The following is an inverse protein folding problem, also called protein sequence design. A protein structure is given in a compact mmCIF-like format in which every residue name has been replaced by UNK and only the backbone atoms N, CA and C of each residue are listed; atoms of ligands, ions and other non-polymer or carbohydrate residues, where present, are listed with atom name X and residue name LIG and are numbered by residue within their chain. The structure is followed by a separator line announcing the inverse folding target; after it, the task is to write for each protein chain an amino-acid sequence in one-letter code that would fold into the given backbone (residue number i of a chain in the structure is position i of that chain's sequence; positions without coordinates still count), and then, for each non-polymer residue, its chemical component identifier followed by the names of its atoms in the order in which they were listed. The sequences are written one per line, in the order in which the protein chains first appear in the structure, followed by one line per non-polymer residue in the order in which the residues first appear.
data_IF_276264965004
#
_entry.id   IF_276264965004
#
_cell.length_a   1.000
_cell.length_b   1.000
_cell.length_c   1.000
_cell.angle_alpha   90.00
_cell.angle_beta   90.00
_cell.angle_gamma   90.00
#
_symmetry.space_group_name_H-M   'P 1'
#
loop_
_entity.id
_entity.type
_entity.pdbx_description
1 polymer ?
#
# COMPACT_ATOMS: atom_id res chain seq x y z
N UNK A 1 -25.29 -7.76 24.42
CA UNK A 1 -24.41 -6.97 23.64
C UNK A 1 -23.52 -8.27 23.26
N UNK A 2 -23.23 -8.91 21.87
CA UNK A 2 -21.78 -9.53 21.61
C UNK A 2 -20.80 -9.08 21.07
N UNK A 3 -20.01 -8.53 21.48
CA UNK A 3 -18.41 -8.05 20.66
C UNK A 3 -17.67 -8.84 20.27
N UNK A 4 -17.47 -9.09 19.01
CA UNK A 4 -16.29 -9.83 18.62
C UNK A 4 -15.17 -8.75 18.23
N UNK A 5 -13.63 -8.96 18.73
CA UNK A 5 -13.10 -8.08 17.76
C UNK A 5 -11.71 -8.67 16.99
N UNK A 6 -11.63 -8.93 15.93
CA UNK A 6 -10.25 -8.90 15.27
C UNK A 6 -9.16 -8.11 15.08
N UNK A 7 -7.89 -9.08 15.74
CA UNK A 7 -6.62 -8.16 15.13
C UNK A 7 -5.73 -8.83 14.35
N UNK A 8 -5.27 -7.73 13.71
CA UNK A 8 -4.81 -8.40 12.13
C UNK A 8 -3.67 -7.11 12.07
N UNK A 9 -2.27 -8.13 12.03
CA UNK A 9 -1.10 -6.88 11.40
C UNK A 9 -1.07 -7.20 9.93
N UNK A 10 -1.59 -5.93 8.86
CA UNK A 10 -1.30 -6.42 7.41
C UNK A 10 -0.08 -5.67 7.10
N UNK A 11 -0.11 -6.37 5.78
CA UNK A 11 1.37 -6.25 5.27
C UNK A 11 1.09 -5.59 3.89
N UNK A 12 1.94 -4.92 3.39
CA UNK A 12 2.14 -4.54 2.06
C UNK A 12 1.44 -5.25 0.67
N UNK A 13 1.08 -6.37 0.84
CA UNK A 13 0.56 -7.92 0.17
C UNK A 13 -0.79 -7.31 0.33
N UNK A 14 -1.31 -6.92 1.36
CA UNK A 14 -2.90 -7.09 1.72
C UNK A 14 -3.73 -5.79 1.39
N UNK A 15 -2.88 -4.75 -0.01
CA UNK A 15 -3.41 -3.25 0.04
C UNK A 15 -4.47 -4.11 -0.92
N UNK A 16 -6.04 -3.16 -0.81
CA UNK A 16 -7.19 -3.85 -1.56
C UNK A 16 -7.71 -4.79 -1.08
N UNK A 17 -7.36 -6.02 0.37
CA UNK A 17 -7.99 -6.68 0.47
C UNK A 17 -8.57 -6.31 1.52
N UNK A 18 -10.14 -6.99 1.20
CA UNK A 18 -11.39 -7.04 1.78
C UNK A 18 -12.24 -7.54 3.05
N UNK A 19 -12.45 -7.36 4.23
CA UNK A 19 -12.86 -7.97 5.68
C UNK A 19 -14.15 -8.12 5.65
N UNK A 20 -14.75 -8.93 5.93
CA UNK A 20 -15.95 -9.77 5.84
C UNK A 20 -16.22 -9.76 7.28
N UNK A 21 -17.52 -8.80 7.25
CA UNK A 21 -18.36 -9.05 8.52
C UNK A 21 -19.31 -10.06 8.30
N UNK A 22 -19.39 -10.69 8.79
CA UNK A 22 -20.99 -11.82 8.57
C UNK A 22 -21.88 -12.08 10.07
N UNK A 23 -23.11 -11.31 9.71
CA UNK A 23 -23.96 -11.95 11.62
C UNK A 23 -25.26 -13.06 10.72
N UNK A 24 -25.02 -14.35 11.50
CA UNK A 24 -25.95 -15.04 10.98
C UNK A 24 -26.28 -15.77 12.56
N UNK A 25 -27.89 -15.68 12.07
CA UNK A 25 -28.97 -16.24 12.99
C UNK A 25 -29.79 -16.66 12.92
N UNK A 26 -30.42 -17.46 13.27
CA UNK A 26 -31.89 -18.45 12.52
C UNK A 26 -33.13 -17.49 12.50
N UNK A 27 -32.86 -16.71 13.09
CA UNK A 27 -34.39 -15.71 12.74
C UNK A 27 -33.86 -14.72 11.33
N UNK A 28 -33.08 -14.63 11.17
CA UNK A 28 -33.07 -13.77 10.03
C UNK A 28 -32.94 -14.67 8.55
N UNK A 29 -34.15 -14.53 7.69
CA UNK A 29 -33.92 -15.52 6.98
C UNK A 29 -32.32 -15.35 5.54
N UNK A 30 -31.71 -13.83 5.80
CA UNK A 30 -30.33 -14.07 4.99
C UNK A 30 -29.37 -13.68 6.18
N UNK A 31 -28.67 -13.62 5.79
CA UNK A 31 -26.93 -13.51 6.64
C UNK A 31 -26.86 -11.53 6.04
N UNK A 32 -26.28 -11.27 6.85
CA UNK A 32 -26.15 -9.73 7.09
C UNK A 32 -24.95 -9.77 6.82
N UNK A 33 -24.07 -9.11 5.91
CA UNK A 33 -22.76 -8.93 5.36
C UNK A 33 -22.22 -7.43 5.52
N UNK A 34 -21.39 -7.28 5.80
CA UNK A 34 -20.63 -5.53 6.03
C UNK A 34 -19.44 -6.05 5.03
N UNK A 35 -18.72 -4.99 4.48
CA UNK A 35 -17.97 -5.99 3.49
C UNK A 35 -16.73 -4.10 3.95
N UNK A 36 -15.60 -4.37 4.40
CA UNK A 36 -14.31 -3.17 4.93
C UNK A 36 -13.33 -3.26 3.65
N UNK A 37 -12.97 -2.30 3.02
CA UNK A 37 -11.56 -2.29 2.16
C UNK A 37 -10.68 -1.67 3.05
N UNK A 38 -9.92 -2.52 3.31
CA UNK A 38 -8.16 -2.12 3.65
C UNK A 38 -7.82 -1.43 2.73
N UNK A 39 -6.88 -0.34 2.64
CA UNK A 39 -6.20 0.42 2.14
C UNK A 39 -4.97 0.53 3.13
N UNK A 40 -3.71 0.28 2.60
CA UNK A 40 -2.01 0.06 3.30
C UNK A 40 -1.50 1.35 2.86
N UNK A 41 -0.86 2.10 3.41
CA UNK A 41 -0.03 3.31 2.88
C UNK A 41 1.00 2.47 3.05
N UNK A 42 2.23 3.10 2.00
CA UNK A 42 3.52 2.22 2.07
C UNK A 42 4.46 3.28 1.41
N UNK A 43 5.70 3.19 1.66
CA UNK A 43 6.66 4.11 0.61
C UNK A 43 7.14 3.49 -0.40
N UNK A 44 7.48 4.08 -1.32
CA UNK A 44 7.87 3.35 -2.63
C UNK A 44 9.25 2.49 -2.06
N UNK A 45 9.02 1.00 -2.42
CA UNK A 45 9.84 -0.11 -2.47
C UNK A 45 10.69 -0.20 -4.29
N UNK A 46 12.12 -0.01 -4.13
CA UNK A 46 12.91 -0.58 -5.24
C UNK A 46 12.54 -1.81 -5.51
N UNK A 47 12.17 -2.57 -6.66
CA UNK A 47 12.02 -3.59 -6.79
C UNK A 47 13.57 -4.33 -7.55
N UNK A 48 13.94 -4.89 -6.86
CA UNK A 48 15.51 -5.32 -7.35
C UNK A 48 15.28 -5.44 -9.47
N UNK A 49 16.09 -4.42 -9.65
CA UNK A 49 16.35 -4.61 -11.13
C UNK A 49 18.03 -4.88 -11.76
N UNK A 50 17.84 -6.31 -11.84
CA UNK A 50 19.17 -7.06 -11.80
C UNK A 50 19.91 -6.72 -13.24
N UNK A 51 19.87 -5.27 -13.22
CA UNK A 51 20.73 -4.70 -15.24
C UNK A 51 21.67 -4.01 -14.55
N UNK A 52 22.48 -4.45 -15.01
CA UNK A 52 24.22 -3.47 -15.33
C UNK A 52 23.52 -2.99 -16.67
N UNK A 53 23.20 -2.03 -17.28
CA UNK A 53 22.91 -1.54 -18.52
C UNK A 53 24.69 -1.28 -19.10
N UNK A 54 25.08 -2.30 -19.60
CA UNK A 54 26.26 -2.27 -20.73
C UNK A 54 25.78 -1.84 -21.94
N UNK A 55 25.26 -0.34 -22.21
CA UNK A 55 25.29 0.51 -22.86
C UNK A 55 26.15 0.75 -24.08
N UNK A 56 26.05 0.17 -25.13
CA UNK A 56 27.31 0.39 -25.98
C UNK A 56 26.97 1.52 -26.90
N UNK A 57 28.01 2.15 -27.61
CA UNK A 57 28.35 3.49 -27.86
C UNK A 57 27.19 3.50 -29.07
N UNK A 58 26.20 5.11 -29.29
CA UNK A 58 25.62 5.10 -30.10
C UNK A 58 24.54 4.14 -30.85
N UNK A 59 23.98 3.71 -29.55
CA UNK A 59 22.57 3.01 -29.79
C UNK A 59 21.53 3.45 -28.61
N UNK A 60 20.41 3.72 -29.17
CA UNK A 60 19.40 4.31 -27.79
C UNK A 60 18.74 2.87 -26.63
N UNK A 61 18.53 3.41 -25.21
CA UNK A 61 18.88 2.49 -24.82
C UNK A 61 17.34 3.25 -23.65
N UNK A 62 16.53 2.07 -22.94
CA UNK A 62 15.52 2.05 -22.28
C UNK A 62 16.06 1.35 -21.24
N UNK A 63 15.94 2.42 -20.03
CA UNK A 63 16.46 2.03 -18.66
C UNK A 63 15.02 2.23 -18.21
N UNK A 64 14.50 1.15 -17.02
CA UNK A 64 13.33 0.57 -16.57
C UNK A 64 13.48 0.77 -15.05
N UNK A 65 12.89 1.56 -13.98
CA UNK A 65 12.92 1.20 -12.44
C UNK A 65 11.51 0.84 -11.98
N UNK A 66 11.36 -0.44 -11.40
CA UNK A 66 10.11 -1.11 -11.52
C UNK A 66 9.96 -0.68 -9.70
N UNK A 67 8.91 0.02 -9.46
CA UNK A 67 8.98 0.04 -7.88
C UNK A 67 7.62 -0.02 -7.41
N UNK A 68 6.93 -0.94 -6.44
CA UNK A 68 5.73 -0.36 -5.50
C UNK A 68 5.52 0.73 -4.23
N UNK A 69 4.73 1.27 -4.82
CA UNK A 69 4.31 2.67 -3.48
C UNK A 69 2.68 2.42 -3.50
N UNK A 70 2.04 2.74 -2.15
CA UNK A 70 0.86 3.22 -1.92
C UNK A 70 0.56 4.35 -1.30
N UNK A 71 0.09 5.53 -1.57
CA UNK A 71 -0.69 5.55 -2.89
C UNK A 71 0.90 6.03 -3.57
N UNK A 72 0.46 6.11 -5.22
CA UNK A 72 0.98 6.72 -6.03
C UNK A 72 2.19 7.75 -6.05
N UNK A 73 3.15 7.75 -6.12
CA UNK A 73 4.03 9.09 -6.20
C UNK A 73 3.31 9.80 -7.54
N UNK A 74 3.26 11.37 -6.91
CA UNK A 74 3.04 12.78 -7.65
C UNK A 74 4.14 13.07 -8.55
N UNK A 75 4.96 12.66 -8.56
CA UNK A 75 6.78 12.70 -9.18
C UNK A 75 7.13 12.11 -9.59
N UNK A 76 8.07 11.82 -10.49
CA UNK A 76 9.39 10.94 -10.48
C UNK A 76 10.11 11.42 -11.29
N UNK A 77 11.46 11.62 -10.51
CA UNK A 77 12.58 12.73 -11.04
C UNK A 77 14.05 11.60 -11.63
N UNK A 78 14.23 11.40 -12.80
CA UNK A 78 15.46 10.93 -12.81
C UNK A 78 16.78 11.99 -13.00
N UNK A 79 17.90 11.70 -11.95
CA UNK A 79 19.10 12.65 -12.13
C UNK A 79 20.23 11.64 -12.35
N UNK A 80 21.18 12.18 -12.69
CA UNK A 80 22.42 11.45 -12.86
C UNK A 80 23.53 12.04 -12.04
N UNK A 81 23.90 11.04 -11.32
CA UNK A 81 24.86 11.41 -10.21
C UNK A 81 25.92 11.35 -10.51
N UNK A 82 27.02 12.23 -10.23
CA UNK A 82 29.04 11.51 -10.94
C UNK A 82 29.19 10.21 -10.47
N UNK A 83 28.85 9.32 -9.60
CA UNK A 83 28.81 8.27 -9.01
C UNK A 83 27.82 7.49 -8.53
N UNK A 84 27.40 6.18 -8.62
CA UNK A 84 26.45 5.23 -8.15
C UNK A 84 26.06 5.39 -6.80
N UNK A 85 27.23 6.27 -5.97
CA UNK A 85 27.22 6.76 -4.34
C UNK A 85 25.97 8.07 -4.34
N UNK A 86 26.20 8.44 -5.29
CA UNK A 86 25.17 9.78 -5.00
C UNK A 86 24.50 10.20 -5.76
N UNK A 87 23.74 9.31 -6.71
CA UNK A 87 22.62 8.55 -7.04
C UNK A 87 21.07 8.99 -5.57
N UNK A 88 20.42 10.19 -5.73
CA UNK A 88 20.01 10.32 -4.99
C UNK A 88 18.33 9.95 -5.69
N UNK A 89 18.06 8.71 -4.82
CA UNK A 89 16.69 8.15 -5.12
C UNK A 89 15.64 8.68 -4.18
N UNK A 90 15.33 10.58 -4.22
CA UNK A 90 14.89 10.82 -3.13
C UNK A 90 13.07 10.86 -4.33
N UNK A 91 12.36 9.68 -3.39
CA UNK A 91 10.38 9.85 -4.09
C UNK A 91 9.82 10.19 -2.78
N UNK A 92 9.53 11.98 -2.94
CA UNK A 92 8.74 12.02 -2.21
C UNK A 92 7.39 11.60 -1.82
N UNK A 93 6.96 11.46 -0.37
CA UNK A 93 5.97 11.03 -0.30
C UNK A 93 4.78 11.77 0.42
N UNK A 94 3.72 12.10 -0.11
CA UNK A 94 2.75 13.23 1.00
C UNK A 94 2.43 12.03 2.22
N UNK A 95 3.19 11.93 3.21
CA UNK A 95 2.61 11.34 4.53
C UNK A 95 3.83 11.23 5.43
N UNK A 96 3.71 11.80 6.23
CA UNK A 96 4.66 11.97 7.89
C UNK A 96 3.87 11.62 9.17
N UNK A 97 4.05 10.47 9.15
CA UNK A 97 2.90 9.81 10.11
C UNK A 97 3.35 8.19 10.36
N UNK A 98 4.22 8.21 11.32
CA UNK A 98 4.28 6.52 11.85
C UNK A 98 3.07 6.32 12.57
N UNK A 99 2.12 5.34 12.20
CA UNK A 99 1.59 4.23 12.65
C UNK A 99 0.24 4.11 11.99
N UNK A 100 0.27 2.88 10.88
CA UNK A 100 -1.27 2.57 11.03
C UNK A 100 -2.48 2.36 11.41
N UNK A 101 -2.48 2.93 12.20
CA UNK A 101 -4.04 2.79 13.54
C UNK A 101 -5.26 2.58 12.77
N UNK A 102 -5.74 1.74 12.68
CA UNK A 102 -7.61 1.83 12.30
C UNK A 102 -7.98 2.15 13.70
N UNK A 103 -8.96 2.98 13.66
CA UNK A 103 -9.80 3.37 15.40
C UNK A 103 -11.14 3.26 14.66
N UNK A 104 -11.71 1.92 15.12
CA UNK A 104 -13.37 1.98 15.13
C UNK A 104 -14.09 3.01 15.87
N UNK A 105 -14.93 3.88 15.08
CA UNK A 105 -16.48 4.59 15.69
C UNK A 105 -17.46 3.81 15.40
N UNK A 106 -17.83 3.62 16.67
CA UNK A 106 -19.20 2.58 16.68
C UNK A 106 -20.36 3.82 16.38
N UNK A 107 -21.07 3.41 15.15
CA UNK A 107 -22.78 3.83 14.72
C UNK A 107 -23.08 3.46 16.48
N UNK A 108 -23.50 4.08 17.19
CA UNK A 108 -24.86 4.41 17.90
C UNK A 108 -25.90 4.65 17.15
N UNK A 109 -26.95 3.13 17.17
CA UNK A 109 -28.35 3.15 17.00
C UNK A 109 -28.90 3.34 18.23
N UNK A 110 -29.77 4.53 18.39
CA UNK A 110 -30.30 4.95 19.20
C UNK A 110 -31.76 4.12 19.31
N UNK A 111 -32.33 4.07 20.73
CA UNK A 111 -33.04 3.20 21.20
C UNK A 111 -34.58 2.64 20.49
#
# INVERSE_FOLDING_TARGET
MTLSTLHHVFQKEDNGVKIHCVIEHPTFAEQDVSIIPITIYFSPVQKQVHTFYQIPLNRDYTVMVRFSANPRPTALKWSFGPNFQEMTNVIQIPFDGEKCSTSFNSHANGN
#
